data_IF_705079814268
#
_entry.id   IF_705079814268
#
_cell.length_a   1.000
_cell.length_b   1.000
_cell.length_c   1.000
_cell.angle_alpha   90.00
_cell.angle_beta   90.00
_cell.angle_gamma   90.00
#
_symmetry.space_group_name_H-M   'P 1'
#
loop_
_entity.id
_entity.type
_entity.pdbx_description
1 polymer ?
#
# COMPACT_ATOMS: atom_id res chain seq x y z
N UNK A 1 -4.33 5.80 -18.21
CA UNK A 1 -3.15 6.66 -18.33
C UNK A 1 -2.09 6.41 -18.26
N UNK A 2 -1.63 6.20 -19.00
CA UNK A 2 -0.01 5.87 -19.25
C UNK A 2 0.91 6.38 -18.42
N UNK A 3 1.26 6.09 -17.61
CA UNK A 3 2.55 6.73 -16.31
C UNK A 3 3.87 5.88 -17.01
N UNK A 4 4.99 6.99 -17.48
CA UNK A 4 6.56 6.64 -16.94
C UNK A 4 7.36 6.32 -16.00
N UNK A 5 7.73 5.37 -15.50
CA UNK A 5 8.19 5.18 -14.48
C UNK A 5 9.88 4.90 -14.14
N UNK A 6 10.33 5.24 -13.37
CA UNK A 6 12.17 4.99 -12.94
C UNK A 6 12.25 4.34 -11.71
N UNK A 7 12.93 3.20 -12.04
CA UNK A 7 13.01 2.18 -10.97
C UNK A 7 14.43 2.27 -10.67
N UNK A 8 14.60 2.75 -9.54
CA UNK A 8 15.95 2.70 -9.12
C UNK A 8 16.36 1.57 -7.74
N UNK A 9 17.27 1.17 -8.16
CA UNK A 9 17.78 -0.59 -7.39
C UNK A 9 18.88 -0.73 -7.71
N UNK A 10 19.76 -1.22 -7.37
CA UNK A 10 20.96 -1.68 -7.53
C UNK A 10 21.09 -3.11 -7.72
N UNK A 11 19.92 -4.40 -7.65
CA UNK A 11 19.69 -5.39 -7.92
C UNK A 11 18.70 -5.44 -9.01
N UNK A 12 19.71 -5.78 -10.27
CA UNK A 12 18.94 -6.16 -11.48
C UNK A 12 17.57 -6.68 -11.62
N UNK A 13 17.94 -8.17 -10.97
CA UNK A 13 16.26 -9.44 -10.55
C UNK A 13 15.15 -8.54 -10.11
N UNK A 14 15.70 -7.50 -8.80
CA UNK A 14 14.68 -6.85 -8.20
C UNK A 14 13.92 -5.43 -9.56
N UNK A 15 14.84 -4.78 -9.90
CA UNK A 15 14.43 -4.05 -11.24
C UNK A 15 13.76 -5.03 -12.33
N UNK A 16 14.12 -5.90 -12.77
CA UNK A 16 13.53 -6.48 -13.13
C UNK A 16 11.92 -7.18 -13.01
N UNK A 17 11.87 -8.11 -11.84
CA UNK A 17 10.89 -8.16 -10.89
C UNK A 17 9.61 -6.76 -11.06
N UNK A 18 10.39 -5.59 -10.54
CA UNK A 18 9.27 -4.55 -10.89
C UNK A 18 8.87 -4.14 -11.93
N UNK A 19 9.32 -3.88 -12.75
CA UNK A 19 9.36 -3.42 -14.46
C UNK A 19 8.29 -4.56 -14.83
N UNK A 20 8.58 -5.80 -15.12
CA UNK A 20 7.19 -6.56 -15.28
C UNK A 20 5.73 -6.33 -14.46
N UNK A 21 5.91 -6.13 -13.08
CA UNK A 21 4.60 -5.88 -13.07
C UNK A 21 3.73 -4.66 -13.03
N UNK A 22 5.14 -3.76 -13.09
CA UNK A 22 4.50 -2.67 -13.95
C UNK A 22 3.68 -2.28 -15.20
N UNK A 23 4.39 -3.10 -15.88
CA UNK A 23 4.25 -3.37 -17.16
C UNK A 23 2.77 -3.97 -17.27
N UNK A 24 2.61 -5.01 -16.59
CA UNK A 24 1.31 -6.01 -16.34
C UNK A 24 0.23 -5.16 -16.00
N UNK A 25 0.33 -4.05 -14.72
CA UNK A 25 -0.48 -3.24 -14.90
C UNK A 25 -0.43 -1.94 -15.24
N UNK A 26 -0.38 -2.08 -16.27
CA UNK A 26 -0.55 -0.79 -17.81
C UNK A 26 0.42 0.51 -17.90
N UNK A 27 1.24 0.56 -16.88
CA UNK A 27 2.55 1.59 -16.84
C UNK A 27 3.15 1.41 -18.38
N UNK A 28 3.79 2.59 -19.06
CA UNK A 28 3.88 2.48 -20.42
C UNK A 28 5.22 2.13 -21.07
N UNK A 29 6.20 2.94 -19.80
CA UNK A 29 7.92 2.89 -19.48
C UNK A 29 8.06 2.46 -18.44
N UNK A 30 9.35 1.79 -18.61
CA UNK A 30 10.05 1.63 -16.90
C UNK A 30 11.50 1.72 -17.74
N UNK A 31 12.02 3.21 -16.86
CA UNK A 31 13.12 3.25 -17.16
C UNK A 31 14.27 3.11 -15.78
N UNK A 32 14.89 2.15 -16.01
CA UNK A 32 16.25 1.70 -14.35
C UNK A 32 16.99 2.59 -14.65
N UNK A 33 17.59 2.69 -13.10
CA UNK A 33 19.05 3.42 -12.75
C UNK A 33 19.75 2.44 -11.63
N UNK A 34 20.67 2.06 -11.45
CA UNK A 34 21.22 0.73 -10.67
C UNK A 34 21.91 1.94 -9.33
N UNK A 35 22.37 3.20 -9.61
CA UNK A 35 22.72 4.16 -8.89
C UNK A 35 22.46 5.88 -8.66
N UNK A 36 22.46 6.33 -7.51
CA UNK A 36 22.50 8.05 -7.47
C UNK A 36 22.80 9.11 -8.87
N UNK A 37 23.87 8.27 -9.08
CA UNK A 37 24.25 9.09 -10.83
C UNK A 37 23.79 8.60 -11.53
N UNK A 38 23.17 7.37 -12.34
CA UNK A 38 22.33 7.32 -12.79
C UNK A 38 21.11 7.76 -12.78
N UNK A 39 20.38 7.82 -11.68
CA UNK A 39 19.00 7.81 -11.25
C UNK A 39 18.86 9.47 -11.74
N UNK A 40 19.59 10.44 -11.19
CA UNK A 40 19.75 11.69 -11.68
C UNK A 40 20.10 11.93 -13.09
N UNK A 41 20.66 11.44 -13.78
CA UNK A 41 21.16 11.43 -15.30
C UNK A 41 19.78 11.21 -15.95
N UNK A 42 19.14 9.82 -15.48
CA UNK A 42 17.92 9.10 -16.24
C UNK A 42 16.34 10.13 -15.92
N UNK A 43 16.57 10.83 -14.46
CA UNK A 43 15.34 11.86 -14.20
C UNK A 43 15.45 12.75 -15.00
N UNK A 44 16.59 13.58 -15.72
CA UNK A 44 16.86 14.76 -16.48
C UNK A 44 16.45 14.37 -18.01
N UNK A 45 16.53 12.94 -18.17
CA UNK A 45 16.44 12.43 -19.73
C UNK A 45 14.88 12.43 -19.86
N UNK A 46 14.53 11.58 -19.16
CA UNK A 46 13.60 11.03 -18.89
C UNK A 46 11.70 11.89 -18.31
N UNK A 47 12.01 12.22 -17.09
CA UNK A 47 11.05 13.22 -16.48
C UNK A 47 9.98 12.38 -15.94
N UNK A 48 9.93 11.43 -15.55
CA UNK A 48 9.29 10.22 -14.74
C UNK A 48 8.10 10.77 -13.89
N UNK A 49 7.05 10.37 -14.29
CA UNK A 49 5.81 10.68 -13.34
C UNK A 49 5.73 9.83 -11.94
N UNK A 50 6.61 8.74 -12.19
CA UNK A 50 6.47 7.99 -11.06
C UNK A 50 8.00 7.71 -10.90
N UNK A 51 8.51 7.38 -9.61
CA UNK A 51 9.84 7.16 -9.28
C UNK A 51 9.58 5.97 -7.80
N UNK A 52 10.59 4.49 -8.18
CA UNK A 52 10.34 3.82 -7.28
C UNK A 52 12.07 3.49 -6.97
N UNK A 53 12.27 3.58 -5.96
CA UNK A 53 13.98 4.03 -5.37
C UNK A 53 13.94 3.08 -4.07
N UNK A 54 15.52 2.59 -3.98
CA UNK A 54 16.01 2.01 -2.60
C UNK A 54 16.50 2.10 -2.03
N UNK A 55 16.75 2.37 -0.67
CA UNK A 55 17.26 3.29 0.20
C UNK A 55 18.61 3.17 -0.13
N UNK A 56 19.09 1.34 -0.26
CA UNK A 56 20.91 1.44 -0.15
C UNK A 56 21.20 1.23 -1.84
N UNK A 57 21.79 2.03 -2.09
CA UNK A 57 22.73 2.54 -3.58
C UNK A 57 24.07 2.38 -3.20
N UNK A 58 24.75 1.75 -4.05
CA UNK A 58 26.17 1.56 -3.86
C UNK A 58 27.50 2.69 -3.91
N UNK A 59 26.40 4.20 -4.15
CA UNK A 59 27.20 5.03 -4.57
C UNK A 59 26.69 5.85 -3.52
N UNK A 60 25.66 5.82 -2.24
CA UNK A 60 24.81 6.73 -1.69
C UNK A 60 23.75 6.01 -1.26
N UNK A 61 23.05 7.07 -0.22
CA UNK A 61 21.32 6.78 -0.07
C UNK A 61 20.51 7.48 -0.57
N UNK A 62 19.46 6.28 -0.70
CA UNK A 62 18.66 6.47 -2.05
C UNK A 62 17.24 7.89 -1.57
N UNK A 63 17.71 8.26 0.05
CA UNK A 63 16.71 9.37 0.04
C UNK A 63 17.42 10.84 -0.49
N UNK A 64 18.86 10.40 -0.54
CA UNK A 64 19.34 11.71 -1.44
C UNK A 64 18.43 11.89 -2.84
N UNK A 65 18.16 10.85 -3.23
CA UNK A 65 17.78 10.99 -4.97
C UNK A 65 16.22 11.71 -4.75
N UNK A 66 15.77 10.94 -3.67
CA UNK A 66 14.19 11.57 -3.14
C UNK A 66 14.35 13.23 -3.01
N UNK A 67 15.02 13.48 -1.78
CA UNK A 67 14.88 15.04 -1.58
C UNK A 67 15.35 16.01 -3.07
N UNK A 68 15.89 15.58 -3.83
CA UNK A 68 16.99 16.22 -5.04
C UNK A 68 15.41 16.06 -5.67
N UNK A 69 14.79 14.94 -6.15
CA UNK A 69 13.84 14.91 -7.18
C UNK A 69 12.88 15.39 -6.97
N UNK A 70 12.35 15.39 -5.54
CA UNK A 70 11.37 16.71 -4.94
C UNK A 70 11.52 18.09 -4.60
N UNK A 71 12.71 18.54 -4.92
CA UNK A 71 13.74 19.86 -5.33
C UNK A 71 13.67 20.42 -6.65
N UNK A 72 13.04 19.44 -7.62
CA UNK A 72 13.30 19.69 -9.05
C UNK A 72 11.40 19.43 -9.32
N UNK A 73 11.14 18.68 -9.02
CA UNK A 73 9.66 18.23 -9.27
C UNK A 73 8.70 17.92 -8.05
N UNK A 74 7.58 19.46 -8.02
CA UNK A 74 6.33 18.87 -6.87
C UNK A 74 5.35 17.95 -7.33
N UNK A 75 5.15 17.33 -8.84
CA UNK A 75 4.20 16.71 -8.93
C UNK A 75 4.92 14.79 -8.95
N UNK A 76 6.18 14.55 -9.44
CA UNK A 76 6.54 13.41 -9.28
C UNK A 76 6.20 12.36 -8.01
N UNK A 77 5.15 11.08 -8.37
CA UNK A 77 5.04 10.31 -7.22
C UNK A 77 6.66 9.60 -6.52
N UNK A 78 7.41 9.62 -5.74
CA UNK A 78 8.09 9.11 -5.17
C UNK A 78 7.86 7.68 -3.89
N UNK A 79 8.10 6.43 -4.39
CA UNK A 79 7.90 5.41 -3.51
C UNK A 79 9.54 4.87 -3.09
N UNK A 80 9.76 4.66 -1.93
CA UNK A 80 10.50 4.43 -1.50
C UNK A 80 10.70 2.64 -0.85
N UNK A 81 11.76 2.07 -1.62
CA UNK A 81 11.79 0.42 -1.29
C UNK A 81 12.61 0.02 -0.09
N UNK A 82 12.37 -0.56 0.72
CA UNK A 82 13.57 -1.17 1.52
C UNK A 82 13.49 -2.26 2.31
N UNK A 83 14.17 -3.39 2.76
CA UNK A 83 14.10 -4.20 3.41
C UNK A 83 14.05 -4.48 4.71
N UNK A 84 14.37 -2.89 5.05
CA UNK A 84 14.05 -2.48 6.49
C UNK A 84 13.12 -1.65 6.40
N UNK A 85 11.85 -1.56 7.50
CA UNK A 85 11.24 -0.61 7.97
C UNK A 85 10.76 -0.22 9.24
N UNK A 86 12.61 0.08 9.90
CA UNK A 86 12.74 0.82 10.88
C UNK A 86 11.61 2.27 10.44
N UNK A 87 11.09 2.73 11.82
CA UNK A 87 9.94 3.95 11.72
C UNK A 87 10.71 5.15 12.02
N UNK A 88 12.25 5.08 11.64
CA UNK A 88 13.31 6.16 11.97
C UNK A 88 13.53 6.47 10.11
N UNK A 89 13.52 5.31 9.57
CA UNK A 89 13.99 5.66 8.18
C UNK A 89 12.67 6.00 7.30
N UNK A 90 11.92 5.27 7.62
CA UNK A 90 10.05 5.61 7.16
C UNK A 90 9.76 7.17 7.70
N UNK A 91 9.76 7.76 8.71
CA UNK A 91 9.87 9.05 9.21
C UNK A 91 10.82 9.66 8.47
N UNK A 92 12.32 9.23 8.13
CA UNK A 92 13.81 10.32 6.81
C UNK A 92 13.08 9.89 5.58
N UNK A 93 11.73 9.21 4.65
CA UNK A 93 11.31 8.84 3.76
C UNK A 93 10.16 10.09 3.55
N UNK A 94 9.21 10.25 4.15
CA UNK A 94 8.52 11.01 4.40
C UNK A 94 9.01 12.39 4.45
N UNK A 95 9.99 12.78 5.23
CA UNK A 95 10.86 14.21 5.57
C UNK A 95 11.04 14.55 3.95
N UNK A 96 11.96 13.21 3.62
CA UNK A 96 12.94 13.56 2.24
C UNK A 96 11.95 14.18 1.38
N UNK A 97 10.39 13.49 1.68
CA UNK A 97 9.37 14.21 0.51
C UNK A 97 8.99 13.20 -0.75
N UNK A 98 8.73 11.89 -0.47
CA UNK A 98 8.30 10.34 -0.63
C UNK A 98 6.78 10.38 -0.23
N UNK A 99 6.28 10.25 -1.30
CA UNK A 99 4.69 9.70 -1.19
C UNK A 99 4.32 8.57 -0.45
N UNK A 100 5.42 7.08 -0.43
CA UNK A 100 5.39 5.94 0.04
C UNK A 100 6.51 5.19 0.69
N UNK A 101 6.44 4.41 1.17
CA UNK A 101 7.11 3.52 1.74
C UNK A 101 6.70 2.21 1.87
N UNK A 102 7.39 1.24 1.07
CA UNK A 102 6.65 0.26 0.65
C UNK A 102 8.15 -1.06 1.45
N UNK A 103 7.49 -2.26 2.11
CA UNK A 103 8.95 -2.90 2.07
C UNK A 103 9.24 -3.69 0.68
N UNK A 104 10.37 -3.94 0.38
CA UNK A 104 10.77 -5.08 -1.13
C UNK A 104 10.30 -6.39 -0.45
N UNK A 105 9.54 -7.32 0.45
CA UNK A 105 8.97 -8.25 0.52
C UNK A 105 7.52 -7.86 0.17
N UNK A 106 7.08 -7.27 -0.03
CA UNK A 106 5.42 -6.65 -0.13
C UNK A 106 5.40 -7.48 -1.76
N UNK A 107 4.28 -7.62 -2.13
CA UNK A 107 3.54 -8.12 -3.26
C UNK A 107 3.76 -7.39 -4.27
N UNK A 108 3.73 -7.57 -5.68
CA UNK A 108 3.50 -6.82 -6.61
C UNK A 108 2.64 -5.54 -6.60
N UNK A 109 0.88 -6.39 -6.27
CA UNK A 109 -0.06 -5.71 -6.17
C UNK A 109 -0.34 -4.48 -4.64
N UNK A 110 0.64 -4.65 -3.73
CA UNK A 110 0.96 -4.00 -2.82
C UNK A 110 1.57 -2.93 -3.43
N UNK A 111 2.68 -2.94 -4.33
CA UNK A 111 3.54 -1.66 -5.18
C UNK A 111 2.68 -1.05 -5.91
N UNK A 112 1.80 -1.70 -6.47
CA UNK A 112 0.86 -1.00 -7.59
C UNK A 112 -0.66 -0.31 -6.95
N UNK A 113 -0.51 -0.67 -5.74
CA UNK A 113 -1.99 -0.30 -4.47
C UNK A 113 -0.84 1.22 -4.37
N UNK A 114 -0.06 1.11 -4.02
CA UNK A 114 0.43 2.66 -3.18
C UNK A 114 0.81 3.46 -4.39
N UNK A 115 1.61 2.65 -5.33
CA UNK A 115 0.89 3.69 -6.45
C UNK A 115 0.21 4.74 -6.53
N UNK A 116 -0.48 3.99 -7.27
CA UNK A 116 -2.04 4.61 -7.13
C UNK A 116 -2.79 5.22 -6.15
N UNK A 117 -2.74 4.73 -4.92
CA UNK A 117 -2.82 6.10 -3.78
C UNK A 117 -1.85 6.96 -4.11
N UNK A 118 -0.74 6.85 -3.70
CA UNK A 118 0.48 8.27 -3.88
C UNK A 118 0.09 9.38 -4.70
N UNK A 119 -0.41 8.46 -5.74
CA UNK A 119 -1.28 9.84 -7.35
C UNK A 119 -2.08 10.41 -7.17
N UNK A 120 -3.06 9.80 -6.80
CA UNK A 120 -4.49 10.50 -6.32
C UNK A 120 -4.28 11.05 -5.13
N UNK A 121 -3.91 10.74 -4.16
CA UNK A 121 -3.55 11.68 -2.68
C UNK A 121 -1.93 11.79 -2.86
N UNK A 122 -1.24 13.10 -3.17
CA UNK A 122 0.31 13.69 -2.88
C UNK A 122 0.54 13.48 -1.90
N UNK A 123 -0.60 14.25 -1.00
CA UNK A 123 -0.02 14.76 0.13
C UNK A 123 -0.53 13.81 1.54
N UNK A 124 -0.74 12.51 0.77
CA UNK A 124 -0.78 11.54 2.14
C UNK A 124 0.65 10.29 1.91
N UNK A 125 1.12 10.50 2.85
CA UNK A 125 2.02 9.72 3.06
C UNK A 125 1.60 8.32 3.25
N UNK A 126 1.97 7.15 2.27
CA UNK A 126 1.62 5.63 2.60
C UNK A 126 2.58 5.17 3.03
N UNK A 127 2.31 4.06 4.22
CA UNK A 127 3.65 3.14 4.92
C UNK A 127 2.66 1.77 5.06
N UNK A 128 3.16 0.73 4.95
CA UNK A 128 2.04 -0.22 5.91
C UNK A 128 1.76 -0.50 6.76
N UNK A 129 1.94 0.38 7.89
CA UNK A 129 1.52 0.69 9.46
C UNK A 129 0.09 1.95 8.76
N UNK A 130 0.82 2.71 7.62
CA UNK A 130 -0.37 3.60 7.89
C UNK A 130 -1.76 3.35 7.07
N UNK A 131 -1.00 2.18 6.08
CA UNK A 131 -2.23 1.69 4.85
C UNK A 131 -2.92 0.77 6.03
N UNK A 132 -2.65 0.18 6.87
CA UNK A 132 -3.09 -0.25 8.05
C UNK A 132 -4.31 0.62 8.91
N UNK A 133 -3.88 1.54 9.10
CA UNK A 133 -4.85 2.38 10.10
C UNK A 133 -6.00 3.32 8.91
N UNK A 134 -5.46 3.75 7.59
CA UNK A 134 -6.33 3.65 6.65
C UNK A 134 -7.15 3.09 6.18
N UNK A 135 -6.52 1.75 6.13
CA UNK A 135 -7.93 0.68 5.94
C UNK A 135 -8.95 0.39 7.11
N UNK A 136 -8.09 0.83 8.08
CA UNK A 136 -9.50 0.77 9.43
C UNK A 136 -9.82 1.85 9.52
N UNK A 137 -10.00 2.58 9.21
CA UNK A 137 -10.19 4.06 9.24
C UNK A 137 -11.45 4.08 7.71
N UNK A 138 -11.30 3.72 6.91
CA UNK A 138 -12.16 3.22 5.73
C UNK A 138 -13.36 2.41 6.02
N UNK A 139 -12.32 1.53 6.47
CA UNK A 139 -13.50 -0.04 6.70
C UNK A 139 -14.32 0.42 8.05
N UNK A 140 -13.80 0.92 8.99
CA UNK A 140 -14.66 1.37 10.39
C UNK A 140 -15.76 2.71 9.69
N UNK A 141 -15.57 3.38 8.75
CA UNK A 141 -16.98 4.09 8.26
C UNK A 141 -17.63 4.00 7.69
N UNK A 142 -17.38 2.58 6.76
CA UNK A 142 -17.97 1.58 5.72
C UNK A 142 -18.93 0.25 6.97
N UNK A 143 -18.49 0.42 8.11
CA UNK A 143 -19.03 -0.65 9.02
C UNK A 143 -19.68 -0.05 9.93
N UNK A 144 -21.17 -0.34 10.31
CA UNK A 144 -21.92 0.53 11.20
C UNK A 144 -21.17 -0.02 12.73
N UNK A 145 -21.53 0.42 13.86
CA UNK A 145 -20.99 0.08 15.32
C UNK A 145 -21.44 -1.61 15.75
N UNK A 146 -23.19 -2.17 15.24
CA UNK A 146 -23.26 -3.25 15.24
C UNK A 146 -22.57 -4.52 13.98
N UNK A 147 -22.17 -3.91 12.68
CA UNK A 147 -21.59 -4.37 12.06
C UNK A 147 -20.19 -5.29 12.32
N UNK A 148 -19.48 -4.17 13.39
CA UNK A 148 -18.05 -4.65 13.90
C UNK A 148 -18.17 -4.96 14.52
N UNK A 149 -18.73 -5.57 15.96
CA UNK A 149 -19.49 -6.26 16.59
C UNK A 149 -19.96 -7.74 16.55
N UNK A 150 -20.46 -7.52 14.94
CA UNK A 150 -20.65 -9.12 14.33
C UNK A 150 -19.52 -9.68 13.90
N UNK A 151 -18.60 -8.45 13.10
CA UNK A 151 -17.27 -8.79 12.94
C UNK A 151 -16.46 -9.70 13.93
N UNK A 152 -16.26 -9.36 14.81
CA UNK A 152 -15.45 -9.52 16.30
C UNK A 152 -15.96 -10.65 16.47
N UNK A 153 -17.44 -11.32 16.50
CA UNK A 153 -17.82 -12.36 16.99
C UNK A 153 -17.41 -13.86 15.76
N UNK A 154 -17.21 -12.99 14.58
CA UNK A 154 -16.92 -13.53 13.18
C UNK A 154 -15.57 -14.49 13.76
N UNK A 155 -14.61 -13.99 14.34
CA UNK A 155 -13.06 -14.29 14.49
C UNK A 155 -13.26 -15.61 15.13
N UNK A 156 -14.24 -15.94 16.27
CA UNK A 156 -14.47 -16.66 16.81
C UNK A 156 -14.99 -18.43 15.92
N UNK A 157 -15.44 -19.60 16.65
CA UNK A 157 -16.08 -20.46 15.89
C UNK A 157 -17.59 -20.27 16.09
N UNK A 158 -18.24 -19.23 16.86
CA UNK A 158 -19.16 -18.92 16.91
C UNK A 158 -20.58 -19.22 15.70
N UNK A 159 -21.60 -20.17 15.70
CA UNK A 159 -22.50 -19.87 14.44
C UNK A 159 -23.56 -18.70 14.59
N UNK A 160 -24.08 -18.24 13.19
CA UNK A 160 -24.57 -17.36 13.12
C UNK A 160 -25.96 -17.39 14.36
N UNK A 161 -26.27 -18.92 14.97
CA UNK A 161 -27.50 -18.24 15.64
C UNK A 161 -26.92 -18.23 17.43
N UNK A 162 -25.55 -18.39 17.43
CA UNK A 162 -24.91 -18.11 18.96
C UNK A 162 -24.46 -17.04 18.25
N UNK A 163 -23.88 -16.13 17.59
CA UNK A 163 -23.82 -14.88 17.38
C UNK A 163 -25.26 -14.14 17.66
N UNK A 164 -26.02 -14.49 17.02
CA UNK A 164 -27.56 -13.75 17.22
C UNK A 164 -27.68 -13.80 18.62
N UNK A 165 -27.78 -14.43 19.89
CA UNK A 165 -27.70 -15.18 20.89
C UNK A 165 -27.25 -13.85 22.08
N UNK A 166 -25.84 -13.86 21.22
CA UNK A 166 -24.96 -12.88 21.64
C UNK A 166 -25.29 -11.39 21.69
N UNK A 167 -25.90 -11.39 20.63
CA UNK A 167 -26.19 -9.97 20.56
C UNK A 167 -27.50 -9.59 20.77
N UNK A 168 -28.16 -10.09 21.09
CA UNK A 168 -29.76 -10.66 21.79
C UNK A 168 -30.41 -9.68 20.42
N UNK A 169 -30.08 -10.20 18.75
CA UNK A 169 -30.91 -10.36 17.72
C UNK A 169 -31.36 -11.41 17.37
N UNK A 170 -32.47 -11.75 16.30
CA UNK A 170 -32.86 -12.26 15.90
C UNK A 170 -31.88 -13.01 14.73
N UNK A 171 -31.91 -14.52 14.36
CA UNK A 171 -30.85 -15.29 13.44
C UNK A 171 -31.04 -14.82 12.33
N UNK A 172 -32.39 -14.26 12.04
CA UNK A 172 -32.40 -13.35 10.14
C UNK A 172 -31.73 -11.90 10.22
N UNK A 173 -31.51 -11.45 11.49
CA UNK A 173 -31.30 -9.86 11.68
C UNK A 173 -29.65 -10.36 11.60
N UNK A 174 -29.10 -11.29 12.02
CA UNK A 174 -27.53 -11.84 11.96
C UNK A 174 -27.15 -11.97 10.44
N UNK A 175 -27.74 -12.70 9.98
CA UNK A 175 -27.78 -13.12 8.70
C UNK A 175 -27.65 -12.25 8.01
N UNK A 176 -28.71 -10.84 8.23
CA UNK A 176 -28.63 -9.47 6.93
C UNK A 176 -27.08 -8.63 7.74
N UNK A 177 -26.87 -9.05 8.71
CA UNK A 177 -25.35 -7.95 9.40
C UNK A 177 -24.29 -9.02 8.69
N UNK A 178 -23.84 -10.32 8.67
CA UNK A 178 -22.94 -11.11 8.28
C UNK A 178 -23.16 -10.37 6.63
N UNK A 179 -24.29 -10.85 5.86
CA UNK A 179 -24.52 -10.45 4.65
C UNK A 179 -23.70 -8.83 4.14
N UNK A 180 -24.29 -7.79 5.03
CA UNK A 180 -23.75 -6.49 5.05
C UNK A 180 -22.32 -6.44 5.06
N UNK A 181 -21.48 -7.10 5.90
CA UNK A 181 -20.57 -7.05 5.85
C UNK A 181 -19.53 -7.71 5.07
N UNK A 182 -19.64 -8.97 4.57
CA UNK A 182 -19.46 -9.17 3.39
C UNK A 182 -19.56 -8.56 2.20
N UNK A 183 -20.33 -7.79 2.02
CA UNK A 183 -20.40 -6.85 0.76
C UNK A 183 -19.78 -5.95 0.92
N UNK A 184 -19.93 -4.96 2.21
CA UNK A 184 -18.81 -3.56 2.55
C UNK A 184 -17.13 -4.02 2.23
N UNK A 185 -16.36 -5.27 2.64
CA UNK A 185 -15.54 -5.77 2.57
C UNK A 185 -15.03 -6.47 1.90
N UNK A 186 -16.17 -6.43 0.27
CA UNK A 186 -15.94 -7.59 -1.07
C UNK A 186 -15.45 -8.61 -0.71
N UNK A 187 -15.86 -9.27 0.60
CA UNK A 187 -15.25 -10.83 0.64
C UNK A 187 -16.45 -11.74 0.22
N UNK A 188 -16.30 -13.01 0.31
CA UNK A 188 -17.58 -14.36 -0.06
C UNK A 188 -17.62 -15.28 1.03
N UNK A 189 -16.66 -14.87 2.28
CA UNK A 189 -17.16 -16.11 3.12
C UNK A 189 -16.40 -15.77 4.27
N UNK A 190 -17.14 -16.37 5.65
CA UNK A 190 -16.35 -16.18 7.03
C UNK A 190 -14.62 -15.72 7.00
N UNK A 191 -14.67 -16.77 6.93
CA UNK A 191 -12.65 -17.07 6.24
C UNK A 191 -12.28 -15.90 5.61
N UNK A 192 -12.32 -14.92 4.72
CA UNK A 192 -11.89 -14.31 4.02
C UNK A 192 -12.20 -12.67 4.50
N UNK A 193 -13.69 -13.04 4.91
CA UNK A 193 -13.98 -11.43 6.15
C UNK A 193 -12.95 -11.08 7.21
N UNK A 194 -12.73 -12.52 8.10
CA UNK A 194 -11.51 -12.14 8.98
C UNK A 194 -10.42 -12.10 8.72
N UNK A 195 -9.90 -12.39 7.46
CA UNK A 195 -8.59 -12.51 6.73
C UNK A 195 -8.67 -11.11 6.53
N UNK A 196 -9.40 -10.66 6.08
CA UNK A 196 -9.65 -8.75 5.19
C UNK A 196 -9.48 -7.91 6.48
N UNK A 197 -10.39 -8.39 7.54
CA UNK A 197 -10.37 -7.23 8.71
C UNK A 197 -9.13 -7.58 9.65
N UNK A 198 -8.66 -8.70 9.61
CA UNK A 198 -7.14 -8.09 10.10
C UNK A 198 -6.35 -7.88 9.44
N UNK A 199 -5.99 -8.22 7.94
CA UNK A 199 -5.08 -7.28 6.92
C UNK A 199 -5.51 -5.84 7.35
N UNK A 200 -7.01 -5.35 7.33
CA UNK A 200 -7.29 -3.89 7.65
C UNK A 200 -7.00 -3.20 9.00
N UNK A 201 -6.66 -3.96 9.97
CA UNK A 201 -6.75 -3.98 11.29
C UNK A 201 -8.23 -3.75 12.03
N UNK A 202 -9.32 -4.23 11.35
CA UNK A 202 -10.39 -3.64 12.34
C UNK A 202 -10.38 -5.55 13.23
N UNK A 203 -9.92 -6.42 13.54
CA UNK A 203 -9.42 -6.96 14.08
C UNK A 203 -8.34 -7.42 14.35
#
# INVERSE_FOLDING_TARGET
>A
MSATVLIIDDHPLVRDGIKRSLLAAGFTSAAEAGSLKEAVATIALHNPEVITVDINLPDGNGLEIVSWARQHSATVTIIVLSLNDDLNLIAAAAQAGAQAFISKSASATQLISAIHAARENPALFISEQNVALLGRERASEKLSPRELSVLSYLEGELSTAEIAAQMFISHATAKTHIAAIYRKLEVHSRRSAVARARVIGLL
#
